data_IF_457866298130
#
_entry.id   IF_457866298130
#
_cell.length_a   1.000
_cell.length_b   1.000
_cell.length_c   1.000
_cell.angle_alpha   90.00
_cell.angle_beta   90.00
_cell.angle_gamma   90.00
#
_symmetry.space_group_name_H-M   'P 1'
#
loop_
_entity.id
_entity.type
_entity.pdbx_description
1 polymer ?
#
# COMPACT_ATOMS: atom_id res chain seq x y z
N UNK A 1 65.91 26.52 11.41
CA UNK A 1 64.92 25.47 11.19
C UNK A 1 64.12 25.85 11.99
N UNK A 2 62.85 26.13 10.82
CA UNK A 2 61.25 26.77 10.97
C UNK A 2 60.68 25.60 10.88
N UNK A 3 59.41 25.66 12.35
CA UNK A 3 58.70 24.79 12.60
C UNK A 3 57.44 25.04 11.73
N UNK A 4 56.94 23.82 10.63
CA UNK A 4 55.94 24.07 9.78
C UNK A 4 54.31 23.93 10.71
N UNK A 5 53.61 25.01 10.78
CA UNK A 5 52.14 24.87 11.31
C UNK A 5 51.55 24.43 10.45
N UNK A 6 50.84 23.04 10.40
CA UNK A 6 50.08 22.32 9.81
C UNK A 6 48.44 22.80 10.15
N UNK A 7 47.48 23.55 9.49
CA UNK A 7 46.59 23.88 9.93
C UNK A 7 45.46 23.09 9.28
N UNK A 8 45.04 22.48 10.51
CA UNK A 8 43.88 21.56 9.82
C UNK A 8 42.87 21.97 9.35
N UNK A 9 42.39 22.02 8.15
CA UNK A 9 41.28 22.28 7.52
C UNK A 9 39.92 20.70 7.89
N UNK A 10 39.26 21.83 8.30
CA UNK A 10 38.13 21.22 9.45
C UNK A 10 37.07 21.13 8.00
N UNK A 11 36.36 19.59 7.77
CA UNK A 11 35.51 19.07 6.69
C UNK A 11 34.31 19.60 7.28
N UNK A 12 33.72 20.76 6.48
CA UNK A 12 32.50 21.46 6.74
C UNK A 12 31.86 20.71 5.07
N UNK A 13 31.44 19.35 5.46
CA UNK A 13 30.68 18.49 4.97
C UNK A 13 29.70 17.75 6.03
N UNK A 14 28.96 18.21 6.84
CA UNK A 14 27.61 17.65 7.28
C UNK A 14 26.39 18.18 7.00
N UNK A 15 25.59 18.57 5.99
CA UNK A 15 24.70 19.26 5.65
C UNK A 15 24.08 18.84 4.85
N UNK A 16 23.69 17.58 4.02
CA UNK A 16 23.22 16.82 3.19
C UNK A 16 22.28 15.80 3.50
N UNK A 17 21.93 15.16 4.67
CA UNK A 17 21.07 13.86 4.97
C UNK A 17 20.08 14.42 3.90
N UNK A 18 19.06 13.74 2.83
CA UNK A 18 18.24 13.46 2.09
C UNK A 18 16.64 13.26 3.47
N UNK A 19 16.00 14.07 2.86
CA UNK A 19 14.43 13.60 3.55
C UNK A 19 13.76 12.17 3.83
N UNK A 20 14.50 11.11 3.43
CA UNK A 20 14.29 9.86 3.53
C UNK A 20 15.09 9.21 4.21
N UNK A 21 15.99 9.55 4.71
CA UNK A 21 16.67 9.08 5.45
C UNK A 21 16.41 9.55 7.15
N UNK A 22 15.34 10.27 7.46
CA UNK A 22 15.11 11.38 9.00
C UNK A 22 13.77 11.17 9.53
N UNK A 23 13.17 10.23 9.32
CA UNK A 23 11.88 9.68 9.82
C UNK A 23 12.72 8.93 10.89
N UNK A 24 12.74 9.49 12.35
CA UNK A 24 12.36 9.07 13.22
C UNK A 24 10.77 7.90 13.09
N UNK A 25 11.02 6.53 13.43
CA UNK A 25 9.90 5.57 13.35
C UNK A 25 9.58 4.91 14.53
N UNK A 26 10.11 4.91 15.66
CA UNK A 26 9.97 4.80 16.93
C UNK A 26 9.37 5.93 17.35
N UNK A 27 9.46 7.15 17.04
CA UNK A 27 8.55 8.51 17.37
C UNK A 27 7.23 8.45 16.72
N UNK A 28 7.45 7.77 15.67
CA UNK A 28 6.14 7.76 14.92
C UNK A 28 5.23 6.86 15.25
N UNK A 29 5.66 5.56 15.78
CA UNK A 29 4.95 4.73 16.10
C UNK A 29 4.25 5.15 17.70
N UNK A 30 5.18 5.65 18.61
CA UNK A 30 4.37 6.47 19.60
C UNK A 30 3.20 7.27 19.52
N UNK A 31 3.76 8.30 18.46
CA UNK A 31 3.12 9.86 18.06
C UNK A 31 1.37 8.96 18.06
N UNK A 32 1.65 8.68 16.81
CA UNK A 32 0.61 7.93 16.54
C UNK A 32 0.00 7.06 16.74
N UNK A 33 0.26 6.01 17.57
CA UNK A 33 -0.36 5.32 18.71
C UNK A 33 -1.31 6.49 19.71
N UNK A 34 -0.46 7.54 20.55
CA UNK A 34 -1.67 8.36 21.34
C UNK A 34 -2.50 8.96 20.27
N UNK A 35 -2.39 9.25 19.22
CA UNK A 35 -3.03 9.88 18.45
C UNK A 35 -4.03 9.28 17.12
N UNK A 36 -4.06 8.03 17.73
CA UNK A 36 -5.16 7.11 17.01
C UNK A 36 -6.75 7.34 17.95
N UNK A 37 -7.88 7.43 17.08
CA UNK A 37 -9.02 7.23 17.70
C UNK A 37 -9.26 6.40 17.86
N UNK A 38 -10.10 6.44 19.21
CA UNK A 38 -10.34 4.95 20.07
C UNK A 38 -11.58 4.07 18.65
N UNK A 39 -11.76 2.74 18.87
CA UNK A 39 -12.71 1.86 17.79
C UNK A 39 -14.08 2.35 18.45
N UNK A 40 -14.84 1.41 18.09
CA UNK A 40 -16.17 1.62 18.04
C UNK A 40 -16.69 1.35 19.61
N UNK A 41 -17.59 1.46 20.64
CA UNK A 41 -18.11 1.04 20.91
C UNK A 41 -18.42 -0.33 21.55
N UNK A 42 -17.83 -1.35 21.87
CA UNK A 42 -18.60 -3.20 21.89
C UNK A 42 -17.93 -3.51 23.37
N UNK A 43 -18.68 -4.33 23.38
CA UNK A 43 -18.52 -4.91 24.63
C UNK A 43 -16.76 -6.37 24.77
N UNK A 44 -16.84 -6.18 25.93
CA UNK A 44 -15.60 -7.37 25.74
C UNK A 44 -15.51 -8.77 24.99
N UNK A 45 -16.71 -8.78 25.06
CA UNK A 45 -17.25 -10.75 24.84
C UNK A 45 -17.22 -10.26 23.12
N UNK A 46 -17.70 -9.04 22.70
CA UNK A 46 -17.86 -9.04 21.48
C UNK A 46 -16.27 -8.78 20.43
N UNK A 47 -15.78 -7.98 21.47
CA UNK A 47 -14.53 -7.98 20.91
C UNK A 47 -13.44 -9.28 20.59
N UNK A 48 -13.77 -10.09 22.02
CA UNK A 48 -12.95 -11.15 22.08
C UNK A 48 -13.30 -12.00 20.82
N UNK A 49 -14.85 -12.33 20.51
CA UNK A 49 -15.36 -12.94 19.60
C UNK A 49 -15.01 -12.94 18.23
N UNK A 50 -14.85 -10.86 18.29
CA UNK A 50 -14.39 -10.77 16.34
C UNK A 50 -12.87 -11.06 16.14
N UNK A 51 -12.38 -10.65 17.35
CA UNK A 51 -10.69 -11.35 17.04
C UNK A 51 -10.52 -12.97 17.14
N UNK A 52 -11.15 -13.98 17.56
CA UNK A 52 -11.75 -14.98 17.30
C UNK A 52 -11.99 -15.61 15.87
N UNK A 53 -13.23 -15.12 15.46
CA UNK A 53 -13.34 -15.12 14.73
C UNK A 53 -12.94 -14.93 13.11
N UNK A 54 -12.28 -13.70 13.27
CA UNK A 54 -11.04 -13.22 12.39
C UNK A 54 -10.04 -13.98 12.02
N UNK A 55 -9.39 -14.34 13.23
CA UNK A 55 -8.20 -15.20 13.07
C UNK A 55 -8.87 -16.65 12.04
N UNK A 56 -9.77 -17.57 12.92
CA UNK A 56 -10.31 -18.80 11.48
C UNK A 56 -10.56 -18.21 10.28
N UNK A 57 -11.38 -16.71 10.31
CA UNK A 57 -11.74 -16.68 9.09
C UNK A 57 -10.08 -16.16 8.08
N UNK A 58 -9.48 -16.07 8.69
CA UNK A 58 -8.32 -16.07 7.90
C UNK A 58 -7.62 -17.47 7.20
N UNK A 59 -7.88 -18.77 7.91
CA UNK A 59 -7.60 -19.46 7.81
C UNK A 59 -8.36 -20.07 7.18
N UNK A 60 -9.47 -19.91 7.06
CA UNK A 60 -10.75 -20.39 6.10
C UNK A 60 -10.61 -19.58 4.77
N UNK A 61 -10.12 -18.68 4.40
CA UNK A 61 -9.90 -17.89 3.39
C UNK A 61 -8.80 -18.82 2.39
N UNK A 62 -7.78 -19.29 2.90
CA UNK A 62 -6.73 -20.21 2.11
C UNK A 62 -7.30 -20.96 0.91
N UNK A 63 -8.00 -22.02 1.52
CA UNK A 63 -8.35 -22.80 0.52
C UNK A 63 -9.16 -22.56 -0.76
N UNK A 64 -10.12 -21.37 -0.82
CA UNK A 64 -10.99 -20.90 -2.12
C UNK A 64 -10.02 -20.34 -2.46
N UNK A 65 -8.93 -19.10 -1.60
CA UNK A 65 -8.04 -17.79 -2.57
C UNK A 65 -7.40 -19.23 -3.16
N UNK A 66 -6.09 -20.15 -2.86
CA UNK A 66 -5.91 -20.81 -3.51
C UNK A 66 -6.49 -21.74 -4.55
N UNK A 67 -7.83 -22.19 -4.44
CA UNK A 67 -8.49 -23.16 -5.51
C UNK A 67 -8.25 -21.74 -6.42
N UNK A 68 -9.20 -20.80 -6.44
CA UNK A 68 -9.36 -19.56 -7.42
C UNK A 68 -7.71 -19.09 -8.10
N UNK A 69 -7.05 -18.77 -7.50
CA UNK A 69 -5.62 -18.41 -8.23
C UNK A 69 -4.92 -19.33 -8.87
N UNK A 70 -4.73 -20.92 -8.10
CA UNK A 70 -4.15 -21.83 -9.01
C UNK A 70 -2.34 -21.18 -7.89
N UNK A 71 -2.33 -20.78 -6.77
CA UNK A 71 -0.86 -20.11 -6.42
C UNK A 71 -0.77 -20.71 -5.39
N UNK A 72 0.40 -20.70 -4.65
CA UNK A 72 1.19 -20.72 -3.06
C UNK A 72 0.33 -22.42 -2.77
N UNK A 73 0.06 -23.23 -3.79
CA UNK A 73 0.18 -24.53 -3.46
C UNK A 73 1.14 -25.26 -2.82
N UNK A 74 0.54 -25.91 -1.21
CA UNK A 74 1.76 -26.71 -0.71
C UNK A 74 2.13 -25.73 0.32
N UNK A 75 2.37 -24.69 0.08
CA UNK A 75 2.67 -23.46 1.07
C UNK A 75 2.59 -23.43 2.33
N UNK A 76 3.15 -23.16 3.51
CA UNK A 76 2.60 -22.95 4.44
C UNK A 76 1.74 -21.98 5.02
N UNK A 77 0.52 -21.74 5.90
CA UNK A 77 -0.15 -20.82 6.15
C UNK A 77 -0.20 -20.24 7.25
N UNK A 78 0.76 -19.18 7.62
CA UNK A 78 1.08 -18.23 8.62
C UNK A 78 -0.28 -17.92 9.64
N UNK A 79 -0.44 -17.92 11.15
CA UNK A 79 -1.42 -17.53 11.61
C UNK A 79 -1.43 -16.07 10.86
N UNK A 80 -2.53 -15.35 11.10
CA UNK A 80 -2.92 -14.02 11.22
C UNK A 80 -2.63 -13.02 12.13
N UNK A 81 -2.35 -12.08 12.65
CA UNK A 81 -2.27 -10.96 13.84
C UNK A 81 -3.28 -10.50 13.74
N UNK A 82 -4.23 -10.63 14.29
CA UNK A 82 -5.43 -9.66 15.03
C UNK A 82 -5.39 -8.53 15.75
N UNK A 83 -5.11 -7.22 15.42
CA UNK A 83 -4.89 -6.01 16.30
C UNK A 83 -5.77 -5.32 16.33
N UNK A 84 -5.38 -4.34 17.65
CA UNK A 84 -6.34 -2.57 17.17
C UNK A 84 -5.20 -1.51 16.26
N UNK A 85 -5.90 -0.55 16.28
CA UNK A 85 -5.39 0.39 15.54
C UNK A 85 -3.98 0.92 15.96
N UNK A 86 -3.51 1.06 17.70
CA UNK A 86 -2.22 1.37 18.22
C UNK A 86 -1.77 -0.17 17.04
N UNK A 87 -1.46 -1.55 17.46
CA UNK A 87 -0.78 -2.51 16.87
C UNK A 87 -0.85 -2.11 15.61
N UNK A 88 -1.52 -1.81 14.81
CA UNK A 88 -1.46 -2.08 13.38
C UNK A 88 -0.81 -0.63 13.37
N UNK A 89 -0.18 0.59 13.89
CA UNK A 89 0.39 1.50 13.85
C UNK A 89 2.13 1.65 14.01
N UNK A 90 1.62 0.57 14.94
CA UNK A 90 3.59 0.02 15.16
C UNK A 90 4.02 -0.54 14.03
N UNK A 91 3.15 -2.13 13.97
CA UNK A 91 3.58 -2.63 12.54
C UNK A 91 4.07 -2.14 11.32
N UNK A 92 3.13 -0.95 11.17
CA UNK A 92 2.90 -0.19 9.87
C UNK A 92 4.45 0.74 9.92
N UNK A 93 4.92 1.15 11.21
CA UNK A 93 5.98 1.89 11.55
C UNK A 93 7.41 0.88 10.94
N UNK A 94 7.26 -0.26 11.79
CA UNK A 94 8.07 -1.11 11.59
C UNK A 94 8.23 -1.57 10.37
N UNK A 95 7.21 -1.90 9.66
CA UNK A 95 7.26 -2.03 8.07
C UNK A 95 8.10 -1.16 7.02
N UNK A 96 7.37 -0.12 7.35
CA UNK A 96 8.34 1.56 6.43
C UNK A 96 10.00 1.59 6.91
N UNK A 97 10.18 0.98 8.20
CA UNK A 97 11.38 1.24 8.49
C UNK A 97 12.74 0.01 7.52
N UNK A 98 11.70 -0.95 7.51
CA UNK A 98 12.34 -2.08 6.72
C UNK A 98 12.19 -1.87 5.08
N UNK A 99 11.35 -1.01 4.88
CA UNK A 99 11.17 -1.03 3.39
C UNK A 99 12.62 0.13 2.84
N UNK A 100 12.48 1.49 3.68
CA UNK A 100 13.46 2.46 3.63
C UNK A 100 14.93 1.75 3.82
N UNK A 101 15.32 0.94 4.60
CA UNK A 101 16.38 0.49 4.61
C UNK A 101 16.67 0.98 5.87
N UNK A 102 16.28 1.92 6.59
CA UNK A 102 16.78 2.18 7.79
C UNK A 102 17.34 1.47 9.01
N UNK A 103 17.28 -0.23 8.86
CA UNK A 103 17.85 -1.08 9.67
C UNK A 103 19.31 -0.40 9.95
N UNK A 104 20.16 -0.41 9.64
CA UNK A 104 21.71 -0.18 9.13
C UNK A 104 22.11 1.15 9.59
N UNK A 105 21.15 2.45 9.53
CA UNK A 105 21.53 3.52 9.77
C UNK A 105 21.82 3.52 11.27
N UNK A 106 22.49 4.84 11.61
CA UNK A 106 22.56 5.29 13.17
C UNK A 106 21.61 6.00 13.07
N UNK A 107 20.82 6.13 14.49
CA UNK A 107 19.72 7.31 14.29
C UNK A 107 20.02 8.96 13.95
N UNK A 108 19.13 9.29 13.64
CA UNK A 108 19.24 10.46 12.46
C UNK A 108 20.09 11.38 13.86
N UNK A 109 21.58 11.74 13.51
CA UNK A 109 22.14 13.22 14.25
C UNK A 109 21.63 14.56 14.03
N UNK A 110 21.67 14.70 15.23
CA UNK A 110 21.22 16.50 15.70
C UNK A 110 20.37 16.54 16.53
N UNK A 111 20.18 18.23 16.80
CA UNK A 111 19.56 18.36 18.15
C UNK A 111 17.97 18.22 17.89
N UNK A 112 17.65 17.28 16.90
CA UNK A 112 16.48 17.39 16.58
C UNK A 112 15.79 15.51 15.90
N UNK A 113 17.02 15.24 15.81
CA UNK A 113 17.25 13.86 15.03
C UNK A 113 16.22 13.39 14.77
N UNK A 114 15.35 13.32 13.21
CA UNK A 114 14.66 12.86 12.63
C UNK A 114 12.89 13.12 13.42
N UNK A 115 12.99 13.42 14.45
CA UNK A 115 11.65 13.95 15.35
C UNK A 115 10.55 14.39 14.87
N UNK A 116 10.95 15.71 14.51
CA UNK A 116 9.40 16.14 13.18
C UNK A 116 9.10 15.47 12.01
N UNK A 117 9.64 14.41 11.57
CA UNK A 117 9.60 13.87 10.51
C UNK A 117 8.63 12.63 10.99
N UNK A 118 9.32 12.37 12.54
CA UNK A 118 9.03 11.01 12.76
C UNK A 118 7.45 11.64 13.46
N UNK A 119 7.27 12.62 13.53
CA UNK A 119 5.50 13.10 14.26
C UNK A 119 4.85 13.51 13.14
N UNK A 120 5.04 13.76 12.11
CA UNK A 120 4.68 13.88 10.78
C UNK A 120 3.91 12.44 10.44
N UNK A 121 4.72 11.79 10.21
CA UNK A 121 4.82 10.27 9.59
C UNK A 121 3.35 9.79 10.65
N UNK A 122 3.95 9.52 12.15
CA UNK A 122 2.81 8.99 13.28
C UNK A 122 1.50 9.48 12.82
N UNK A 123 1.40 11.22 12.54
CA UNK A 123 -0.29 11.56 12.30
C UNK A 123 -0.70 10.94 11.60
N UNK A 124 -0.23 10.93 10.23
CA UNK A 124 -0.50 10.16 9.01
C UNK A 124 -0.77 8.76 9.45
N UNK A 125 -0.02 7.86 9.70
CA UNK A 125 -0.36 6.36 10.04
C UNK A 125 -1.45 6.61 11.57
N UNK A 126 -1.40 7.89 11.95
CA UNK A 126 -2.84 7.54 13.14
C UNK A 126 -4.08 7.95 12.14
N UNK A 127 -3.96 9.02 11.48
CA UNK A 127 -5.44 8.68 10.28
C UNK A 127 -5.37 7.55 9.59
N UNK A 128 -4.68 7.11 8.67
CA UNK A 128 -4.79 5.65 7.75
C UNK A 128 -4.94 4.60 9.19
N UNK A 129 -5.02 4.64 10.36
CA UNK A 129 -5.16 3.67 10.74
C UNK A 129 -6.64 3.33 10.84
N UNK A 130 -7.66 4.33 11.10
CA UNK A 130 -9.00 4.44 10.51
C UNK A 130 -9.68 3.99 9.94
N UNK A 131 -8.93 3.38 8.51
CA UNK A 131 -9.38 3.18 7.46
C UNK A 131 -9.25 1.53 6.73
N UNK A 132 -7.98 1.74 7.15
CA UNK A 132 -7.73 0.03 6.94
C UNK A 132 -8.21 -0.92 8.07
N UNK A 133 -8.65 -2.40 7.19
CA UNK A 133 -9.67 -3.31 7.29
C UNK A 133 -8.49 -4.28 8.03
N UNK A 134 -7.32 -4.57 6.60
CA UNK A 134 -5.98 -5.47 7.17
C UNK A 134 -5.46 -4.89 6.43
N UNK A 135 -3.84 -5.92 6.49
CA UNK A 135 -2.60 -5.45 5.83
C UNK A 135 -2.21 -6.78 5.05
N UNK A 136 -1.24 -7.02 4.19
CA UNK A 136 -0.45 -8.22 4.36
C UNK A 136 0.67 -7.36 4.24
N UNK A 137 2.01 -6.95 4.99
CA UNK A 137 3.04 -6.70 5.46
C UNK A 137 4.38 -7.68 4.73
N UNK A 138 4.65 -7.76 3.77
CA UNK A 138 5.79 -8.66 3.24
C UNK A 138 7.14 -8.41 3.62
N UNK A 139 7.30 -7.75 4.72
CA UNK A 139 8.91 -7.17 5.13
C UNK A 139 9.23 -7.04 6.74
N UNK A 140 8.27 -8.07 6.99
CA UNK A 140 8.10 -8.53 9.00
C UNK A 140 8.03 -9.69 8.66
N UNK A 141 8.73 -10.17 9.74
CA UNK A 141 8.64 -12.03 10.09
C UNK A 141 9.16 -12.53 8.62
N UNK A 142 9.27 -14.01 8.49
CA UNK A 142 10.03 -14.94 7.84
C UNK A 142 9.43 -15.05 6.67
N UNK A 143 8.10 -15.35 6.45
CA UNK A 143 7.12 -15.02 6.05
C UNK A 143 5.99 -14.51 5.34
N UNK A 144 6.76 -12.62 5.82
CA UNK A 144 5.46 -11.84 5.88
C UNK A 144 4.81 -12.12 7.12
N UNK A 145 4.01 -10.72 7.38
CA UNK A 145 3.00 -11.06 8.38
C UNK A 145 1.42 -10.16 8.05
N UNK A 146 0.50 -11.19 8.09
CA UNK A 146 -1.10 -10.82 8.07
C UNK A 146 -1.42 -9.96 9.13
N UNK A 147 -2.31 -8.69 8.95
CA UNK A 147 -2.45 -7.89 9.92
C UNK A 147 -4.21 -7.65 9.69
N UNK A 148 -4.90 -7.71 10.55
CA UNK A 148 -6.12 -7.99 10.61
C UNK A 148 -6.46 -6.65 11.71
N UNK A 149 -7.89 -5.34 11.19
CA UNK A 149 -7.81 -4.81 12.04
C UNK A 149 -9.51 -4.42 12.88
N UNK A 150 -9.57 -5.38 13.90
CA UNK A 150 -10.62 -5.79 14.06
C UNK A 150 -11.70 -4.49 14.40
N UNK A 151 -10.86 -3.40 15.01
CA UNK A 151 -12.24 -2.30 15.68
C UNK A 151 -12.55 -1.60 14.43
N UNK A 152 -11.45 -2.08 13.21
CA UNK A 152 -11.83 -0.92 11.95
C UNK A 152 -13.23 -2.43 10.70
N UNK A 153 -12.69 -3.22 11.32
CA UNK A 153 -13.91 -4.55 10.57
C UNK A 153 -15.30 -4.57 11.28
N UNK A 154 -15.74 -4.32 12.73
CA UNK A 154 -16.55 -3.88 13.26
C UNK A 154 -17.22 -2.84 13.34
N UNK A 155 -16.67 -1.66 13.18
CA UNK A 155 -16.95 -0.13 12.66
C UNK A 155 -17.85 -0.52 11.34
N UNK A 156 -16.98 -0.92 10.29
CA UNK A 156 -17.87 -1.27 8.86
C UNK A 156 -18.64 -2.54 8.92
N UNK A 157 -18.44 -3.46 8.96
CA UNK A 157 -19.95 -4.03 9.10
C UNK A 157 -21.13 -3.53 9.60
N UNK A 158 -20.87 -3.27 10.72
CA UNK A 158 -21.76 -2.62 11.58
C UNK A 158 -22.13 -1.46 11.00
N UNK A 159 -21.52 -0.15 10.02
CA UNK A 159 -22.04 0.66 9.33
C UNK A 159 -22.79 0.22 8.06
N UNK A 160 -22.27 -0.65 7.22
CA UNK A 160 -22.92 -1.67 6.14
C UNK A 160 -23.90 -2.45 6.41
N UNK A 161 -24.26 -2.66 7.57
CA UNK A 161 -25.62 -3.80 7.81
C UNK A 161 -25.28 -4.47 7.81
N UNK A 162 -24.69 -5.30 6.91
CA UNK A 162 -24.38 -6.87 7.00
C UNK A 162 -23.92 -7.89 7.68
N UNK A 163 -23.91 -9.42 7.23
CA UNK A 163 -23.97 -10.35 8.11
C UNK A 163 -22.29 -9.99 8.79
N UNK A 164 -22.14 -10.47 10.29
CA UNK A 164 -21.06 -9.58 10.25
C UNK A 164 -19.60 -10.93 9.80
N UNK A 165 -19.91 -12.32 10.14
CA UNK A 165 -19.46 -13.86 10.10
C UNK A 165 -19.24 -13.62 8.02
N UNK A 166 -19.64 -13.53 6.98
CA UNK A 166 -19.74 -13.00 6.12
C UNK A 166 -18.50 -11.88 5.53
N UNK A 167 -19.32 -10.72 6.23
CA UNK A 167 -17.97 -9.59 6.41
C UNK A 167 -16.89 -9.67 6.50
N UNK A 168 -16.21 -10.63 7.77
CA UNK A 168 -15.10 -10.87 8.13
C UNK A 168 -14.20 -11.77 7.09
N UNK A 169 -15.14 -12.53 6.97
CA UNK A 169 -14.85 -13.88 6.17
C UNK A 169 -14.17 -13.22 4.79
N UNK A 170 -15.16 -11.88 4.04
CA UNK A 170 -14.75 -11.22 2.96
C UNK A 170 -13.05 -10.54 2.78
N UNK A 171 -13.61 -9.95 3.96
CA UNK A 171 -12.24 -9.06 3.86
C UNK A 171 -11.11 -9.87 4.16
N UNK A 172 -11.15 -11.45 4.68
CA UNK A 172 -9.86 -11.92 5.15
C UNK A 172 -9.84 -12.58 3.66
N UNK A 173 -10.55 -12.60 2.83
CA UNK A 173 -10.37 -13.33 1.25
C UNK A 173 -9.31 -12.02 0.39
N UNK A 174 -9.83 -11.31 0.65
CA UNK A 174 -8.98 -10.24 0.39
C UNK A 174 -7.32 -10.07 0.45
N UNK A 175 -7.03 -9.69 1.48
CA UNK A 175 -5.79 -10.14 2.64
C UNK A 175 -5.37 -11.08 2.68
N UNK A 176 -5.65 -11.99 2.16
CA UNK A 176 -5.15 -13.58 2.37
C UNK A 176 -4.76 -13.74 0.61
N UNK A 177 -5.48 -13.35 -0.14
CA UNK A 177 -4.85 -13.21 -1.81
C UNK A 177 -3.70 -12.23 -1.60
N UNK A 178 -3.39 -11.11 -0.91
CA UNK A 178 -1.62 -10.65 -0.82
C UNK A 178 -1.19 -11.58 -0.54
N UNK A 179 -1.17 -12.16 0.68
CA UNK A 179 -0.31 -13.00 1.26
C UNK A 179 0.02 -14.04 0.04
N UNK A 180 -1.06 -14.43 -0.71
CA UNK A 180 -0.82 -15.68 -2.05
C UNK A 180 0.24 -14.95 -2.84
N UNK A 181 -0.33 -13.83 -3.47
CA UNK A 181 0.27 -13.47 -4.39
C UNK A 181 2.02 -12.90 -3.98
N UNK A 182 2.62 -12.51 -2.55
CA UNK A 182 3.60 -12.81 -2.15
C UNK A 182 4.58 -13.43 -1.76
N UNK A 183 3.14 -14.63 -1.44
CA UNK A 183 4.34 -15.93 -1.13
C UNK A 183 4.54 -17.09 -2.41
N UNK A 184 3.78 -16.34 -3.50
CA UNK A 184 4.02 -17.06 -4.74
C UNK A 184 5.17 -16.31 -5.50
N UNK A 185 5.46 -15.32 -5.14
CA UNK A 185 6.30 -14.68 -5.80
C UNK A 185 7.22 -13.69 -5.12
N UNK A 186 7.99 -14.48 -4.47
CA UNK A 186 8.88 -13.82 -3.53
C UNK A 186 9.74 -12.44 -3.82
N UNK A 187 9.76 -12.60 -5.05
CA UNK A 187 10.74 -11.23 -5.38
C UNK A 187 9.67 -9.89 -5.59
N UNK A 188 8.97 -10.02 -5.38
CA UNK A 188 7.54 -8.72 -5.57
C UNK A 188 8.14 -8.02 -3.88
N UNK A 189 8.96 -8.79 -2.86
CA UNK A 189 9.41 -7.80 -1.72
C UNK A 189 10.41 -6.92 -2.04
N UNK A 190 11.15 -7.63 -2.78
CA UNK A 190 12.82 -6.88 -3.00
C UNK A 190 12.77 -6.08 -4.22
N UNK A 191 11.48 -5.88 -4.99
CA UNK A 191 11.24 -5.02 -6.28
C UNK A 191 10.83 -3.93 -5.67
N UNK A 192 9.49 -3.65 -4.58
CA UNK A 192 9.32 -2.86 -3.99
C UNK A 192 10.39 -1.97 -3.30
N UNK A 193 11.03 -2.49 -2.36
CA UNK A 193 12.39 -2.15 -2.01
C UNK A 193 13.20 -1.54 -2.91
N UNK A 194 13.48 -1.77 -3.94
CA UNK A 194 14.48 -1.71 -5.02
C UNK A 194 13.74 -0.46 -5.51
N UNK A 195 12.43 -0.13 -5.90
CA UNK A 195 11.65 1.05 -6.52
C UNK A 195 11.75 1.99 -5.70
N UNK A 196 11.14 1.51 -3.97
CA UNK A 196 11.32 2.77 -3.42
C UNK A 196 12.64 3.43 -2.68
N UNK A 197 13.64 2.48 -2.91
CA UNK A 197 15.50 3.01 -2.55
C UNK A 197 15.96 3.83 -4.02
N UNK A 198 15.20 3.86 -5.23
CA UNK A 198 15.14 5.09 -6.25
C UNK A 198 15.00 6.34 -6.02
N UNK A 199 13.52 6.57 -5.09
CA UNK A 199 12.91 7.66 -4.64
C UNK A 199 13.45 8.65 -3.71
N UNK A 200 14.54 7.33 -2.83
CA UNK A 200 15.67 8.02 -1.94
C UNK A 200 16.49 8.94 -2.48
N UNK A 201 16.75 7.98 -3.45
CA UNK A 201 18.64 8.48 -3.90
C UNK A 201 18.40 9.96 -4.83
N UNK A 202 17.49 10.34 -5.08
CA UNK A 202 17.08 11.83 -5.76
C UNK A 202 17.14 13.07 -5.13
N UNK A 203 17.27 13.19 -3.82
CA UNK A 203 17.10 14.36 -2.81
C UNK A 203 18.83 15.83 -3.31
N UNK A 204 19.79 15.30 -3.61
CA UNK A 204 20.53 16.33 -3.86
C UNK A 204 20.64 17.65 -5.18
N UNK A 205 18.99 17.53 -5.53
CA UNK A 205 18.63 18.49 -7.24
C UNK A 205 18.65 19.59 -6.45
N UNK A 206 19.42 20.36 -7.10
CA UNK A 206 19.29 22.21 -7.38
C UNK A 206 17.80 22.52 -6.83
N UNK A 207 17.07 22.86 -6.29
CA UNK A 207 15.81 23.69 -6.26
C UNK A 207 15.41 24.62 -7.42
N UNK A 208 16.29 24.84 -8.44
CA UNK A 208 16.02 25.73 -9.35
C UNK A 208 15.12 24.75 -10.39
N UNK A 209 15.59 23.21 -10.52
CA UNK A 209 15.08 22.57 -11.52
C UNK A 209 14.03 21.71 -10.91
N UNK A 210 13.72 22.14 -9.53
CA UNK A 210 12.50 21.41 -8.70
C UNK A 210 11.47 22.02 -9.03
N UNK A 211 11.79 23.69 -9.05
CA UNK A 211 10.88 24.81 -9.80
C UNK A 211 10.24 24.77 -10.99
N UNK A 212 11.44 24.73 -11.63
CA UNK A 212 10.96 24.64 -13.20
C UNK A 212 10.23 23.49 -13.79
N UNK A 213 10.74 22.33 -13.15
CA UNK A 213 9.50 21.24 -13.67
C UNK A 213 8.30 21.58 -13.10
N UNK A 214 7.97 21.82 -11.59
CA UNK A 214 6.78 22.50 -10.95
C UNK A 214 6.37 23.39 -11.87
N UNK A 215 7.29 24.10 -12.55
CA UNK A 215 6.14 25.03 -13.39
C UNK A 215 6.00 24.88 -14.49
N UNK A 216 6.11 23.68 -15.29
CA UNK A 216 6.00 23.24 -16.51
C UNK A 216 4.47 22.40 -16.20
N UNK A 217 4.92 21.24 -14.63
CA UNK A 217 3.82 20.35 -14.94
C UNK A 217 2.62 21.49 -14.27
N UNK A 218 2.66 22.68 -13.55
CA UNK A 218 1.50 23.29 -13.67
C UNK A 218 1.30 24.16 -14.59
N UNK A 219 1.74 24.31 -15.62
CA UNK A 219 1.25 24.93 -17.07
C UNK A 219 0.93 23.91 -18.01
N UNK A 220 1.07 22.79 -17.82
CA UNK A 220 0.25 21.50 -18.26
C UNK A 220 -0.64 21.08 -17.53
N UNK A 221 -1.28 21.23 -16.70
CA UNK A 221 -2.32 21.17 -16.25
C UNK A 221 -3.82 22.24 -16.75
N UNK A 222 -3.16 22.89 -17.20
CA UNK A 222 -4.12 23.92 -18.18
C UNK A 222 -4.49 23.50 -19.22
N UNK A 223 -3.84 22.55 -19.78
CA UNK A 223 -4.36 21.54 -20.91
C UNK A 223 -5.33 20.76 -20.88
N UNK A 224 -7.06 20.82 -21.76
CA UNK A 224 -7.92 19.93 -21.32
C UNK A 224 -7.72 18.68 -21.93
N UNK A 225 -6.83 17.78 -22.09
CA UNK A 225 -6.21 16.92 -22.18
C UNK A 225 -5.45 15.83 -21.53
N UNK A 226 -5.11 16.25 -20.32
CA UNK A 226 -4.51 15.76 -19.00
C UNK A 226 -5.47 14.25 -18.82
N UNK A 227 -4.51 12.83 -18.38
CA UNK A 227 -5.26 11.90 -17.86
C UNK A 227 -5.69 12.32 -16.54
N UNK A 228 -6.56 11.67 -15.77
CA UNK A 228 -6.91 11.43 -14.77
C UNK A 228 -6.03 11.07 -13.41
N UNK A 229 -4.36 10.78 -13.88
CA UNK A 229 -3.31 10.19 -13.39
C UNK A 229 -3.04 11.64 -13.16
N UNK A 230 -3.09 12.25 -14.17
CA UNK A 230 -2.24 13.96 -13.71
C UNK A 230 -2.76 14.70 -12.97
N UNK A 231 -3.77 14.26 -12.30
CA UNK A 231 -4.53 14.93 -11.43
C UNK A 231 -4.34 13.89 -9.74
N UNK A 232 -3.88 15.30 -9.11
CA UNK A 232 -3.65 14.77 -7.41
C UNK A 232 -1.96 15.09 -7.19
N UNK A 233 -1.87 14.61 -5.59
CA UNK A 233 -0.43 14.89 -5.48
C UNK A 233 0.44 14.16 -6.20
N UNK A 234 -0.13 12.58 -6.49
CA UNK A 234 0.82 11.36 -7.23
C UNK A 234 1.13 11.91 -8.68
N UNK A 235 -0.01 12.85 -9.25
CA UNK A 235 0.57 13.01 -10.57
C UNK A 235 1.34 14.74 -10.64
N UNK A 236 1.46 15.16 -9.83
CA UNK A 236 2.18 16.51 -9.32
C UNK A 236 4.22 15.72 -8.99
N UNK A 237 3.88 15.05 -8.35
CA UNK A 237 5.06 13.98 -7.59
C UNK A 237 5.75 13.41 -8.40
N UNK A 238 4.98 12.64 -9.85
CA UNK A 238 5.94 11.87 -10.86
C UNK A 238 6.40 13.44 -11.73
N UNK A 239 5.57 14.00 -11.68
CA UNK A 239 5.56 15.20 -12.95
C UNK A 239 6.84 16.38 -12.34
N UNK A 240 7.28 16.34 -11.17
CA UNK A 240 8.17 17.20 -10.11
C UNK A 240 9.51 15.89 -10.47
N UNK A 241 9.65 15.06 -10.61
CA UNK A 241 10.70 13.67 -10.25
C UNK A 241 11.65 13.83 -11.71
N UNK A 242 12.77 13.41 -11.51
CA UNK A 242 13.26 13.20 -12.50
C UNK A 242 12.65 11.57 -13.25
N UNK A 243 13.70 11.39 -14.31
CA UNK A 243 13.19 9.79 -14.95
C UNK A 243 13.23 8.87 -14.41
N UNK A 244 14.47 8.81 -13.70
CA UNK A 244 14.38 7.37 -12.35
C UNK A 244 13.64 7.10 -11.92
N UNK A 245 13.53 8.18 -11.26
CA UNK A 245 12.64 8.54 -9.83
C UNK A 245 10.53 8.24 -10.56
N UNK A 246 10.68 9.03 -11.81
CA UNK A 246 9.28 8.91 -12.17
C UNK A 246 8.70 7.23 -12.72
N UNK A 247 10.38 6.85 -13.24
CA UNK A 247 9.81 5.01 -13.79
C UNK A 247 9.37 4.16 -12.22
N UNK A 248 10.25 4.61 -11.15
CA UNK A 248 10.44 3.80 -10.07
C UNK A 248 8.48 4.17 -9.66
N UNK A 249 7.86 5.48 -9.51
CA UNK A 249 6.84 5.72 -9.14
C UNK A 249 6.02 4.81 -10.09
N UNK A 250 6.09 4.96 -11.36
CA UNK A 250 5.00 4.29 -12.02
C UNK A 250 5.43 2.87 -12.00
N UNK A 251 6.37 2.14 -11.65
CA UNK A 251 6.38 0.84 -11.18
C UNK A 251 5.50 0.23 -10.17
N UNK A 252 5.92 0.87 -9.25
CA UNK A 252 4.59 1.29 -7.76
C UNK A 252 3.47 1.13 -7.75
N UNK A 253 2.56 1.97 -9.00
CA UNK A 253 1.87 2.14 -9.06
C UNK A 253 1.03 1.16 -9.91
N UNK A 254 1.76 0.66 -10.91
CA UNK A 254 0.76 -0.52 -11.58
C UNK A 254 1.15 -1.73 -10.83
N UNK A 255 2.39 -2.35 -10.04
CA UNK A 255 2.19 -3.67 -9.20
C UNK A 255 0.90 -2.97 -8.24
N UNK A 256 0.72 -2.52 -7.33
CA UNK A 256 -0.03 -1.64 -6.08
C UNK A 256 -1.37 -1.92 -7.31
N UNK A 257 -1.90 -1.47 -9.05
CA UNK A 257 -2.83 -1.44 -9.08
C UNK A 257 -3.43 -3.52 -9.83
N UNK A 258 -1.98 -3.94 -9.91
CA UNK A 258 -2.44 -5.04 -10.20
C UNK A 258 -2.18 -6.04 -8.90
N UNK A 259 -2.13 -5.75 -7.83
CA UNK A 259 -1.84 -6.41 -6.63
C UNK A 259 -3.49 -6.07 -6.11
N UNK A 260 -4.28 -5.13 -5.91
CA UNK A 260 -5.56 -4.66 -5.63
C UNK A 260 -6.37 -5.66 -6.61
N UNK A 261 -6.36 -5.29 -7.91
CA UNK A 261 -7.32 -5.28 -8.78
C UNK A 261 -7.55 -7.08 -8.72
N UNK A 262 -6.54 -7.96 -8.94
CA UNK A 262 -6.04 -9.48 -8.31
C UNK A 262 -7.16 -9.81 -7.45
N UNK A 263 -6.74 -9.22 -6.02
CA UNK A 263 -7.50 -9.59 -4.91
C UNK A 263 -8.89 -8.75 -5.31
N UNK A 264 -9.33 -7.81 -6.07
CA UNK A 264 -10.73 -7.81 -6.10
C UNK A 264 -11.67 -8.99 -6.80
N UNK A 265 -10.89 -8.65 -7.99
CA UNK A 265 -11.08 -10.41 -8.91
C UNK A 265 -11.30 -11.96 -8.23
N UNK A 266 -10.57 -12.56 -7.40
CA UNK A 266 -10.65 -13.63 -6.63
C UNK A 266 -11.82 -13.14 -5.74
N UNK A 267 -11.97 -12.12 -5.24
CA UNK A 267 -13.27 -12.18 -3.87
C UNK A 267 -14.56 -12.69 -4.67
N UNK A 268 -14.59 -11.58 -6.10
CA UNK A 268 -16.04 -12.26 -6.68
C UNK A 268 -15.89 -13.68 -7.25
N UNK A 269 -14.94 -14.02 -7.76
CA UNK A 269 -14.91 -15.06 -8.39
C UNK A 269 -15.12 -16.68 -7.35
N UNK A 270 -14.68 -16.19 -6.15
CA UNK A 270 -14.97 -17.26 -5.16
C UNK A 270 -16.70 -17.05 -4.99
N UNK A 271 -17.40 -16.15 -5.08
CA UNK A 271 -18.50 -16.56 -5.39
C UNK A 271 -19.70 -16.56 -3.71
N UNK A 272 -21.07 -17.11 -4.00
CA UNK A 272 -21.44 -16.54 -3.25
C UNK A 272 -21.38 -18.53 -2.09
N UNK A 273 -20.95 -18.88 -2.59
CA UNK A 273 -20.84 -20.54 -2.30
C UNK A 273 -19.91 -20.51 -1.08
N UNK A 274 -19.14 -19.82 -0.96
CA UNK A 274 -18.10 -19.68 0.47
C UNK A 274 -18.69 -18.02 1.02
N UNK A 275 -19.10 -17.18 0.03
CA UNK A 275 -19.51 -15.83 1.09
C UNK A 275 -20.94 -15.84 0.35
N UNK A 276 -21.49 -16.12 1.49
CA UNK A 276 -23.64 -16.27 0.64
C UNK A 276 -23.99 -15.04 0.39
N UNK A 277 -23.76 -13.65 1.53
CA UNK A 277 -24.00 -12.45 1.48
C UNK A 277 -23.11 -11.42 0.44
N UNK A 278 -22.13 -12.07 -0.75
CA UNK A 278 -21.37 -11.48 -0.91
C UNK A 278 -21.61 -10.29 -2.28
N UNK A 279 -22.91 -10.11 -2.73
CA UNK A 279 -23.68 -9.48 -3.74
C UNK A 279 -24.40 -8.27 -2.47
N UNK A 280 -24.76 -8.53 -1.37
CA UNK A 280 -25.12 -7.88 -0.58
C UNK A 280 -24.22 -6.84 0.13
N UNK A 281 -23.10 -7.44 0.28
CA UNK A 281 -21.82 -6.65 1.19
C UNK A 281 -21.29 -5.61 -0.17
N UNK A 282 -21.51 -6.36 -1.33
CA UNK A 282 -20.18 -5.73 -2.35
C UNK A 282 -21.74 -4.47 -2.47
N UNK A 283 -22.97 -4.49 -2.99
CA UNK A 283 -23.84 -3.38 -2.79
C UNK A 283 -23.54 -2.09 -1.59
N UNK A 284 -23.43 -2.77 -0.93
CA UNK A 284 -23.47 -1.77 0.37
C UNK A 284 -22.05 -1.03 0.51
N UNK A 285 -20.72 -1.59 0.25
CA UNK A 285 -19.58 -0.79 0.04
C UNK A 285 -19.72 0.46 -0.75
N UNK A 286 -20.61 -0.06 -2.71
CA UNK A 286 -20.18 0.41 -3.62
C UNK A 286 -21.19 2.00 -3.02
N UNK A 287 -22.35 1.40 -2.71
CA UNK A 287 -23.34 2.92 -2.09
C UNK A 287 -22.52 3.80 -0.95
N UNK A 288 -21.74 2.75 0.01
CA UNK A 288 -20.51 3.80 0.94
C UNK A 288 -19.87 4.33 0.03
N UNK A 289 -18.79 4.04 -1.16
CA UNK A 289 -18.03 4.84 -1.69
C UNK A 289 -18.86 5.79 -2.41
N UNK A 290 -19.99 5.72 -3.05
CA UNK A 290 -20.40 6.70 -4.04
C UNK A 290 -21.39 8.11 -2.37
N UNK A 291 -21.00 7.51 -1.35
CA UNK A 291 -21.82 9.06 -0.70
C UNK A 291 -21.18 9.97 -0.28
N UNK A 292 -21.77 11.27 -0.66
CA UNK A 292 -20.80 12.82 -0.31
C UNK A 292 -20.05 12.77 0.84
N UNK A 293 -19.07 12.84 0.65
CA UNK A 293 -18.03 12.94 1.80
C UNK A 293 -17.82 14.45 2.07
N UNK A 294 -17.70 14.87 3.00
CA UNK A 294 -17.69 16.81 3.80
C UNK A 294 -16.36 17.32 3.14
N UNK A 295 -16.71 18.57 3.23
CA UNK A 295 -15.56 19.51 2.29
C UNK A 295 -14.17 19.07 3.04
N UNK A 296 -14.41 19.17 4.30
CA UNK A 296 -12.91 18.71 4.58
C UNK A 296 -12.35 17.23 4.72
N UNK A 297 -12.87 15.97 4.23
CA UNK A 297 -12.79 15.32 4.35
C UNK A 297 -12.13 15.24 2.71
N UNK A 298 -13.20 15.76 2.06
CA UNK A 298 -12.58 15.78 0.31
C UNK A 298 -11.41 15.81 0.18
N UNK A 299 -11.08 17.18 0.86
CA UNK A 299 -9.61 18.03 0.50
C UNK A 299 -8.68 17.00 1.30
N UNK A 300 -9.35 16.26 2.38
CA UNK A 300 -8.14 15.16 2.99
C UNK A 300 -7.78 13.96 1.76
N UNK A 301 -9.13 13.81 1.38
CA UNK A 301 -8.63 12.42 0.37
C UNK A 301 -8.06 13.30 -0.92
N UNK A 302 -8.37 14.48 -1.59
CA UNK A 302 -7.61 14.27 -2.64
C UNK A 302 -6.38 14.68 -2.32
N UNK A 303 -5.77 15.15 -1.40
CA UNK A 303 -4.61 15.49 -0.25
C UNK A 303 -3.30 13.95 -0.50
N UNK A 304 -4.42 13.05 0.47
CA UNK A 304 -3.99 11.81 0.27
C UNK A 304 -3.95 10.91 -1.29
N UNK A 305 -4.40 11.73 -2.58
CA UNK A 305 -4.62 10.61 -3.22
C UNK A 305 -5.57 9.81 -3.25
N UNK A 306 -6.13 9.77 -2.36
CA UNK A 306 -7.66 8.62 -2.39
C UNK A 306 -7.98 8.06 -3.63
N UNK A 307 -8.86 9.10 -4.05
CA UNK A 307 -9.35 9.60 -5.32
C UNK A 307 -8.85 8.81 -6.81
N UNK A 308 -7.74 9.33 -6.95
CA UNK A 308 -6.65 8.75 -7.55
C UNK A 308 -5.94 7.38 -7.43
N UNK A 309 -6.07 6.64 -5.89
CA UNK A 309 -6.13 5.16 -5.64
C UNK A 309 -7.13 4.50 -5.92
N UNK A 310 -8.61 5.13 -5.75
CA UNK A 310 -10.06 4.17 -6.33
C UNK A 310 -9.88 3.58 -7.86
N UNK A 311 -9.92 5.14 -8.59
CA UNK A 311 -9.74 5.02 -9.72
C UNK A 311 -8.66 3.45 -10.39
N UNK A 312 -7.38 3.63 -9.59
CA UNK A 312 -6.81 2.24 -9.84
C UNK A 312 -7.28 1.19 -9.55
N UNK A 313 -7.57 1.16 -8.47
CA UNK A 313 -8.76 -0.09 -8.08
C UNK A 313 -9.55 -0.55 -9.42
N UNK A 314 -10.33 0.23 -9.78
CA UNK A 314 -11.44 -0.33 -11.00
C UNK A 314 -10.93 -0.72 -12.09
N UNK A 315 -9.65 -0.15 -12.54
CA UNK A 315 -8.33 -0.30 -13.81
C UNK A 315 -7.93 -1.71 -13.59
N UNK A 316 -7.47 -1.71 -12.43
CA UNK A 316 -6.76 -2.72 -11.66
C UNK A 316 -7.64 -4.31 -12.13
N UNK A 317 -9.09 -3.96 -11.47
CA UNK A 317 -10.01 -5.08 -11.55
C UNK A 317 -10.04 -5.38 -13.25
N UNK A 318 -10.45 -4.58 -13.58
CA UNK A 318 -10.92 -4.53 -15.49
C UNK A 318 -9.83 -5.14 -15.98
N UNK A 319 -8.55 -5.17 -15.94
CA UNK A 319 -7.19 -5.76 -16.33
C UNK A 319 -7.24 -7.11 -16.16
N UNK A 320 -7.30 -7.61 -14.83
CA UNK A 320 -7.31 -8.94 -14.72
C UNK A 320 -8.27 -9.44 -15.19
N UNK A 321 -10.03 -9.01 -15.08
CA UNK A 321 -10.84 -9.62 -15.10
C UNK A 321 -11.19 -9.77 -16.89
N UNK A 322 -10.50 -8.78 -17.73
CA UNK A 322 -10.08 -9.08 -19.14
C UNK A 322 -9.53 -9.92 -19.53
N UNK A 323 -8.01 -10.36 -18.91
CA UNK A 323 -6.87 -10.81 -19.04
C UNK A 323 -7.35 -12.51 -18.86
N UNK A 324 -7.76 -12.42 -17.43
CA UNK A 324 -8.47 -13.69 -17.25
C UNK A 324 -9.75 -14.55 -17.69
N UNK A 325 -10.68 -13.60 -18.16
CA UNK A 325 -11.61 -13.93 -18.60
C UNK A 325 -10.96 -14.24 -20.12
N UNK A 326 -10.32 -13.76 -21.31
CA UNK A 326 -9.53 -14.08 -22.01
C UNK A 326 -8.88 -15.09 -22.49
N UNK A 327 -7.61 -15.67 -21.75
CA UNK A 327 -6.49 -16.14 -21.18
C UNK A 327 -6.31 -17.52 -20.41
N UNK A 328 -7.14 -17.49 -19.63
CA UNK A 328 -7.92 -18.08 -18.29
C UNK A 328 -6.36 -17.31 -17.14
N UNK A 329 -7.18 -18.33 -15.91
CA UNK A 329 -6.29 -18.23 -14.49
C UNK A 329 -4.71 -18.61 -15.01
N UNK A 330 -4.59 -19.27 -15.88
CA UNK A 330 -3.30 -20.03 -15.43
C UNK A 330 -2.35 -19.41 -15.98
N UNK A 331 -2.90 -19.17 -17.50
CA UNK A 331 -1.84 -18.02 -18.30
C UNK A 331 -1.62 -16.68 -17.76
N UNK A 332 -2.89 -16.02 -16.95
CA UNK A 332 -2.55 -15.02 -16.22
C UNK A 332 -1.09 -14.81 -14.99
N UNK A 333 -1.37 -15.88 -14.84
CA UNK A 333 -0.61 -16.15 -13.23
C UNK A 333 0.64 -16.04 -14.04
N UNK A 334 1.72 -16.05 -14.98
CA UNK A 334 2.75 -15.91 -15.69
C UNK A 334 2.87 -14.23 -15.25
N UNK A 335 2.09 -13.46 -14.85
CA UNK A 335 2.63 -12.13 -13.99
C UNK A 335 2.92 -12.28 -12.90
N UNK A 336 3.31 -13.42 -12.12
CA UNK A 336 3.70 -13.38 -11.05
C UNK A 336 5.63 -13.99 -11.24
N UNK A 337 6.07 -14.38 -12.41
CA UNK A 337 7.07 -14.93 -13.07
C UNK A 337 8.51 -13.99 -12.35
N UNK A 338 8.31 -12.73 -12.89
CA UNK A 338 9.42 -11.73 -12.87
C UNK A 338 8.67 -10.62 -13.18
N UNK A 339 9.59 -9.71 -13.06
CA UNK A 339 9.62 -8.17 -12.86
C UNK A 339 9.21 -7.92 -14.43
N UNK A 340 9.76 -8.34 -15.77
CA UNK A 340 9.43 -8.40 -16.90
C UNK A 340 8.22 -8.93 -17.44
N UNK A 341 7.55 -9.73 -16.30
CA UNK A 341 6.02 -9.51 -16.96
C UNK A 341 5.05 -9.13 -16.39
N UNK A 342 5.58 -8.57 -15.19
CA UNK A 342 4.55 -6.88 -14.76
C UNK A 342 3.47 -6.43 -15.77
N UNK A 343 2.78 -5.46 -15.94
CA UNK A 343 1.77 -5.13 -16.86
C UNK A 343 3.13 -3.72 -17.07
N UNK A 344 3.12 -2.77 -18.16
CA UNK A 344 3.33 -1.56 -18.44
C UNK A 344 1.88 -0.61 -17.87
N UNK A 345 2.17 0.62 -17.39
CA UNK A 345 1.48 1.63 -17.10
C UNK A 345 0.02 1.52 -18.18
N UNK A 346 0.82 1.79 -19.45
CA UNK A 346 0.12 1.92 -20.63
C UNK A 346 -0.78 0.18 -21.30
N UNK A 347 -0.45 -0.72 -20.79
CA UNK A 347 -1.16 -2.01 -20.73
C UNK A 347 -2.42 -2.47 -20.04
N UNK A 348 -2.50 -1.61 -18.41
CA UNK A 348 -3.39 -1.34 -17.73
C UNK A 348 -4.43 -1.16 -18.67
N UNK A 349 -4.62 -0.09 -18.78
CA UNK A 349 -5.54 0.48 -19.89
C UNK A 349 -5.51 -0.62 -21.13
N UNK A 350 -4.80 -1.31 -21.56
CA UNK A 350 -4.82 -2.11 -23.06
C UNK A 350 -4.46 -3.29 -22.79
N UNK A 351 -5.58 -4.16 -21.74
CA UNK A 351 -4.73 -5.34 -21.40
C UNK A 351 -4.26 -6.31 -22.87
N UNK A 352 -4.64 -6.23 -23.50
CA UNK A 352 -4.03 -7.02 -25.24
C UNK A 352 -3.23 -7.00 -25.64
N UNK A 353 -2.50 -6.00 -25.16
CA UNK A 353 -0.96 -5.15 -25.30
C UNK A 353 -0.16 -6.36 -24.69
N UNK A 354 -0.47 -6.73 -23.39
CA UNK A 354 -0.13 -7.36 -22.38
C UNK A 354 -0.19 -8.78 -22.74
N UNK A 355 -1.14 -9.14 -23.13
CA UNK A 355 -1.25 -10.40 -23.36
C UNK A 355 -0.32 -10.98 -24.70
N UNK A 356 -0.43 -9.65 -25.63
CA UNK A 356 0.49 -9.87 -26.38
C UNK A 356 2.04 -10.28 -26.39
N UNK A 357 2.37 -8.83 -25.29
CA UNK A 357 3.49 -8.96 -25.25
C UNK A 357 4.47 -10.35 -24.17
N UNK A 358 3.84 -10.72 -23.29
CA UNK A 358 4.21 -11.65 -22.44
C UNK A 358 3.33 -12.98 -22.83
N UNK A 359 2.22 -13.09 -23.74
CA UNK A 359 1.90 -14.71 -23.78
C UNK A 359 2.07 -14.89 -24.91
N UNK A 360 2.34 -13.95 -26.14
CA UNK A 360 1.81 -13.82 -27.51
C UNK A 360 3.34 -14.44 -28.40
#
# INVERSE_FOLDING_TARGET
>A
MPMSTETATADDNDATSGFAGAVDWAVAAKAGARLARPGPATSRYTAAAAVDELAAASIRAEGPVRETTGLADGLPVPDAQVVDRAGWIAAAAASMKHLTGDENEAPPTGLLGGKPAGLQAGAMLAFLSSAILGQYDPFTGESGTLLLVAPNVIAVERALRVSPSDFRLWVCLHEVTHRVQFSSAPWLGQYMRDNVGLLSDGTDEPMSDVLTRLSGALKARKNPGGSAEDAGIIGLLRATQPEPQRQAIDRLLVLGTLLEGHADHVMDAVGPAVVPSVVQIRRAFDRRRQRKVNPVQRVVRTLLGMDAKMAQYVRGKAFVDHVVGSVGMERFNTVWTGPDTLPLLSEIEDPDAWVARVLG
#
